data_IF_058386316851
#
_entry.id   IF_058386316851
#
_cell.length_a   1.000
_cell.length_b   1.000
_cell.length_c   1.000
_cell.angle_alpha   90.00
_cell.angle_beta   90.00
_cell.angle_gamma   90.00
#
_symmetry.space_group_name_H-M   'P 1'
#
loop_
_entity.id
_entity.type
_entity.pdbx_description
1 polymer ?
#
# COMPACT_ATOMS: atom_id res chain seq x y z
N UNK A 1 -19.19 22.05 12.33
CA UNK A 1 -19.12 20.53 12.06
C UNK A 1 -17.90 20.47 10.98
N UNK A 2 -16.84 20.16 11.41
CA UNK A 2 -15.78 20.39 10.44
C UNK A 2 -15.60 18.74 9.93
N UNK A 3 -16.43 18.54 8.91
CA UNK A 3 -15.89 17.40 8.55
C UNK A 3 -14.10 16.92 7.96
N UNK A 4 -13.77 16.58 9.20
CA UNK A 4 -12.11 16.64 8.89
C UNK A 4 -11.87 15.38 7.47
N UNK A 5 -12.29 15.32 5.88
CA UNK A 5 -12.01 14.53 5.27
C UNK A 5 -10.37 14.17 5.32
N UNK A 6 -10.20 12.88 6.47
CA UNK A 6 -9.61 12.09 6.08
C UNK A 6 -8.44 11.73 4.99
N UNK A 7 -7.09 12.08 4.70
CA UNK A 7 -6.54 12.62 3.50
C UNK A 7 -6.68 10.89 2.88
N UNK A 8 -7.25 10.71 1.81
CA UNK A 8 -7.55 10.20 0.68
C UNK A 8 -6.20 8.97 0.39
N UNK A 9 -5.91 7.77 0.13
CA UNK A 9 -5.05 7.46 -0.27
C UNK A 9 -4.61 7.21 -1.84
N UNK A 10 -3.99 8.05 -2.56
CA UNK A 10 -3.62 8.23 -3.65
C UNK A 10 -3.27 7.16 -4.46
N UNK A 11 -1.67 6.03 -4.09
CA UNK A 11 -1.37 5.29 -4.89
C UNK A 11 -1.01 4.20 -3.77
N UNK A 12 -1.05 2.89 -3.89
CA UNK A 12 -0.60 1.82 -3.10
C UNK A 12 0.43 1.58 -4.12
N UNK A 13 1.64 1.16 -3.59
CA UNK A 13 2.92 0.20 -4.53
C UNK A 13 2.82 -0.37 -3.78
N UNK A 14 3.32 -2.00 -4.45
CA UNK A 14 3.83 -3.15 -3.28
C UNK A 14 5.01 -3.30 -4.44
N UNK A 15 6.43 -4.21 -3.65
CA UNK A 15 7.02 -5.19 -4.39
C UNK A 15 6.88 -5.75 -3.93
N UNK A 16 7.17 -6.62 -5.15
CA UNK A 16 7.34 -7.95 -5.12
C UNK A 16 8.64 -8.92 -4.54
N UNK A 17 8.40 -9.28 -3.23
CA UNK A 17 9.76 -9.90 -2.23
C UNK A 17 10.44 -11.35 -3.40
N UNK A 18 9.65 -11.63 -4.53
CA UNK A 18 9.70 -12.91 -5.41
C UNK A 18 10.75 -12.38 -6.53
N UNK A 19 10.44 -11.52 -7.07
CA UNK A 19 10.96 -10.84 -8.36
C UNK A 19 11.74 -9.46 -8.33
N UNK A 20 11.76 -8.70 -7.06
CA UNK A 20 11.97 -7.57 -6.84
C UNK A 20 11.45 -6.10 -7.75
N UNK A 21 9.94 -6.66 -8.31
CA UNK A 21 9.61 -6.17 -9.16
C UNK A 21 8.38 -4.88 -8.40
N UNK A 22 8.47 -3.88 -8.47
CA UNK A 22 7.27 -2.94 -7.80
C UNK A 22 5.63 -2.62 -9.15
N UNK A 23 4.45 -3.10 -8.21
CA UNK A 23 3.68 -2.95 -9.24
C UNK A 23 2.64 -2.08 -8.36
N UNK A 24 1.72 -1.23 -8.87
CA UNK A 24 0.31 -0.88 -7.99
C UNK A 24 -0.53 -1.80 -7.90
N UNK A 25 -1.14 -1.49 -6.30
CA UNK A 25 -1.99 -2.39 -5.79
C UNK A 25 -3.23 -1.95 -5.96
N UNK A 26 -4.36 -2.57 -6.73
CA UNK A 26 -6.08 -1.69 -6.96
C UNK A 26 -6.36 -1.52 -6.11
N UNK A 27 -5.76 -1.28 -4.37
CA UNK A 27 -6.58 -1.35 -3.60
C UNK A 27 -6.71 0.07 -3.04
N UNK A 28 -7.37 0.90 -3.27
CA UNK A 28 -7.57 2.12 -2.74
C UNK A 28 -8.07 2.10 -1.14
N UNK A 29 -7.48 2.54 -0.25
CA UNK A 29 -7.24 2.16 1.15
C UNK A 29 -8.32 4.18 1.61
N UNK A 30 -9.44 4.05 1.50
CA UNK A 30 -10.12 5.21 2.11
C UNK A 30 -10.91 4.97 3.15
N UNK A 31 -10.87 5.67 4.58
CA UNK A 31 -10.06 6.50 4.53
C UNK A 31 -8.47 6.28 5.64
N UNK A 32 -7.36 7.61 5.56
CA UNK A 32 -5.90 6.96 6.24
C UNK A 32 -6.14 6.05 7.47
N UNK A 33 -7.21 6.41 8.43
CA UNK A 33 -7.93 6.30 9.61
C UNK A 33 -8.10 4.34 9.43
N UNK A 34 -8.43 3.94 8.36
CA UNK A 34 -9.17 2.81 8.30
C UNK A 34 -7.45 2.10 7.03
N UNK A 35 -6.43 2.62 7.16
CA UNK A 35 -5.09 1.98 6.67
C UNK A 35 -4.49 1.54 8.53
N UNK A 36 -5.02 0.60 8.67
CA UNK A 36 -4.79 -0.79 9.35
C UNK A 36 -3.48 -0.87 8.98
N UNK A 37 -2.39 -0.98 9.21
CA UNK A 37 -1.03 -1.36 8.66
C UNK A 37 -1.33 -2.72 8.93
N UNK A 38 -1.98 -3.12 9.44
CA UNK A 38 -2.37 -4.70 10.37
C UNK A 38 -3.34 -5.46 9.21
N UNK A 39 -4.15 -4.39 8.51
CA UNK A 39 -5.17 -5.03 7.52
C UNK A 39 -4.35 -5.07 6.03
N UNK A 40 -3.32 -4.50 5.38
CA UNK A 40 -2.09 -4.49 4.43
C UNK A 40 -1.05 -5.51 4.85
N UNK A 41 -0.48 -5.91 5.52
CA UNK A 41 0.31 -6.64 6.61
C UNK A 41 -0.05 -8.36 6.32
N UNK A 42 -1.65 -8.73 6.52
CA UNK A 42 -2.15 -9.44 6.87
C UNK A 42 -2.09 -10.80 4.68
N UNK A 43 -2.70 -8.94 3.95
CA UNK A 43 -2.62 -9.59 2.10
C UNK A 43 -1.73 -10.10 1.63
N UNK A 44 -1.86 -10.89 0.77
CA UNK A 44 -0.79 -11.73 -0.01
C UNK A 44 -1.28 -10.90 -1.19
N UNK A 45 -0.99 -10.77 -2.00
CA UNK A 45 -1.10 -10.42 -3.70
C UNK A 45 -0.64 -11.15 -3.70
N UNK A 46 -0.82 -11.83 -5.52
CA UNK A 46 -0.53 -12.95 -6.27
C UNK A 46 0.54 -11.30 -7.48
N UNK A 47 1.74 -11.02 -7.82
CA UNK A 47 2.76 -10.28 -8.33
C UNK A 47 1.45 -10.35 -9.89
N UNK A 48 1.78 -9.67 -10.67
CA UNK A 48 1.43 -9.33 -12.12
C UNK A 48 2.47 -9.98 -12.70
N UNK A 49 3.65 -9.43 -12.50
CA UNK A 49 5.03 -10.03 -13.14
C UNK A 49 5.71 -11.49 -12.91
N UNK A 50 5.59 -11.74 -12.20
CA UNK A 50 6.61 -13.46 -12.02
C UNK A 50 4.82 -13.97 -11.72
N UNK A 51 4.01 -14.07 -11.42
CA UNK A 51 2.77 -14.69 -11.06
C UNK A 51 2.89 -15.12 -9.61
N UNK A 52 3.86 -15.08 -8.69
CA UNK A 52 3.95 -15.71 -7.59
C UNK A 52 3.28 -14.63 -6.00
N UNK A 53 2.71 -15.26 -5.30
CA UNK A 53 1.87 -14.35 -4.19
C UNK A 53 3.31 -14.02 -3.30
N UNK A 54 3.08 -12.88 -3.26
CA UNK A 54 3.85 -11.66 -2.41
C UNK A 54 3.53 -11.21 -1.09
N UNK A 55 3.66 -11.04 -0.06
CA UNK A 55 3.54 -10.83 1.18
C UNK A 55 3.11 -8.76 1.33
N UNK A 56 2.07 -8.31 1.42
CA UNK A 56 1.92 -6.97 1.71
C UNK A 56 2.19 -6.52 2.68
N UNK A 57 3.89 -6.42 3.58
CA UNK A 57 4.23 -5.87 4.44
C UNK A 57 4.55 -4.75 4.38
N UNK A 58 4.57 -3.79 5.58
CA UNK A 58 4.90 -2.37 5.85
C UNK A 58 6.42 -1.98 4.78
N UNK A 59 7.41 -3.14 5.18
CA UNK A 59 8.86 -3.25 4.78
C UNK A 59 8.46 -2.92 3.12
N UNK A 60 7.19 -3.14 2.32
CA UNK A 60 7.27 -3.44 0.90
C UNK A 60 6.10 -3.23 0.42
N UNK A 61 5.37 -2.21 1.01
CA UNK A 61 4.14 -1.58 0.77
C UNK A 61 4.90 -0.15 0.89
N UNK A 62 4.37 0.75 -0.28
CA UNK A 62 4.35 2.10 -0.39
C UNK A 62 2.75 2.67 -0.37
N UNK A 63 2.04 3.40 0.92
CA UNK A 63 0.65 4.41 0.59
C UNK A 63 1.49 5.40 0.39
N UNK A 64 0.91 6.56 -0.91
CA UNK A 64 0.73 7.64 -0.95
C UNK A 64 -0.16 8.42 -0.62
N UNK A 65 -0.60 9.37 -0.07
CA UNK A 65 -1.72 9.96 0.44
C UNK A 65 -1.77 11.54 -0.35
N UNK A 66 -3.20 11.83 -0.25
CA UNK A 66 -3.09 13.28 -1.16
C UNK A 66 -2.52 14.39 -0.06
N UNK A 67 -2.35 14.16 0.79
CA UNK A 67 -2.12 15.56 1.85
C UNK A 67 -0.34 15.48 1.65
N UNK A 68 0.12 14.84 0.35
CA UNK A 68 1.99 13.93 0.63
C UNK A 68 2.53 13.61 1.67
N UNK A 69 1.68 12.61 2.47
CA UNK A 69 2.43 11.70 3.22
C UNK A 69 2.46 10.54 2.56
N UNK A 70 3.89 9.92 2.94
CA UNK A 70 3.43 8.30 2.42
C UNK A 70 3.53 7.62 4.13
N UNK A 71 3.17 6.27 3.86
CA UNK A 71 3.43 4.94 4.91
C UNK A 71 3.80 3.75 4.42
N UNK A 72 4.72 3.83 4.73
CA UNK A 72 5.58 2.18 4.07
C UNK A 72 7.60 2.84 4.18
N UNK A 73 7.91 1.76 3.62
CA UNK A 73 9.54 1.79 3.30
C UNK A 73 9.66 2.90 2.30
N UNK A 74 9.86 4.52 2.11
CA UNK A 74 10.49 4.93 1.45
C UNK A 74 11.23 4.27 0.41
N UNK A 75 12.35 3.28 1.04
CA UNK A 75 13.60 2.67 -0.13
C UNK A 75 12.83 1.42 -1.26
N UNK A 76 11.71 1.78 -1.54
CA UNK A 76 11.29 0.74 -2.62
C UNK A 76 10.94 1.50 -3.82
#
# INVERSE_FOLDING_TARGET
MTANKDPETVSITIQCLKCGETFPAPILVSPKSKVDSSALAKNMVQCKHCGEMTRCDKENVVARFEDGTSIGNDEI
#
